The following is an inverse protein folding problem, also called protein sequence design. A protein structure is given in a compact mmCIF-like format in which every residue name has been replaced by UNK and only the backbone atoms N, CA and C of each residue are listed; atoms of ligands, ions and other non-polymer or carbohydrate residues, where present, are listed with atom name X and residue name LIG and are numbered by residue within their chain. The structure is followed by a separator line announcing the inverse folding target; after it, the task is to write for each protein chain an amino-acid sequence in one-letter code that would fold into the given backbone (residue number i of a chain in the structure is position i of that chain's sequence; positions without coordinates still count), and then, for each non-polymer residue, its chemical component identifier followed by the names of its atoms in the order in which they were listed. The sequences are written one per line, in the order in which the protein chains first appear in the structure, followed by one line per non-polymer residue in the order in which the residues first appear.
data_IF_304584341031
#
_entry.id   IF_304584341031
#
_cell.length_a   1.000
_cell.length_b   1.000
_cell.length_c   1.000
_cell.angle_alpha   90.00
_cell.angle_beta   90.00
_cell.angle_gamma   90.00
#
_symmetry.space_group_name_H-M   'P 1'
#
loop_
_entity.id
_entity.type
_entity.pdbx_description
1 polymer ?
#
# COMPACT_ATOMS: atom_id res chain seq x y z
N UNK A 1 12.13 -32.12 -9.39
CA UNK A 1 10.56 -32.98 -9.37
C UNK A 1 10.57 -34.27 -9.79
N UNK A 2 10.98 -34.95 -10.36
CA UNK A 2 10.88 -36.56 -10.65
C UNK A 2 11.29 -37.05 -9.42
N UNK A 3 12.71 -36.54 -8.70
CA UNK A 3 12.94 -37.84 -7.38
C UNK A 3 11.72 -37.19 -5.86
N UNK A 4 11.51 -36.25 -6.35
CA UNK A 4 10.45 -35.85 -5.16
C UNK A 4 8.69 -36.36 -5.48
N UNK A 5 8.63 -37.35 -6.34
CA UNK A 5 7.62 -38.22 -7.05
C UNK A 5 6.63 -37.27 -7.73
N UNK A 6 6.99 -35.97 -8.74
CA UNK A 6 6.39 -35.65 -9.80
C UNK A 6 6.24 -36.39 -10.82
N UNK A 7 5.15 -36.41 -11.64
CA UNK A 7 5.10 -37.17 -12.93
C UNK A 7 4.90 -35.67 -14.40
N UNK A 8 6.20 -35.35 -14.89
CA UNK A 8 5.91 -34.78 -16.07
C UNK A 8 4.59 -35.13 -17.15
N UNK A 9 3.80 -33.80 -17.46
CA UNK A 9 2.82 -34.25 -18.15
C UNK A 9 2.78 -33.56 -19.26
N UNK A 10 3.32 -31.91 -19.36
CA UNK A 10 3.00 -31.33 -21.09
C UNK A 10 3.94 -30.05 -21.03
N UNK A 11 4.47 -29.63 -21.65
CA UNK A 11 4.69 -28.32 -21.81
C UNK A 11 3.41 -26.91 -21.77
N UNK A 12 3.46 -25.91 -21.44
CA UNK A 12 2.69 -24.58 -21.63
C UNK A 12 3.67 -23.58 -22.10
N UNK A 13 3.14 -23.23 -23.05
CA UNK A 13 3.70 -21.75 -23.19
C UNK A 13 3.26 -20.26 -22.01
N UNK A 14 3.87 -19.24 -21.95
CA UNK A 14 3.17 -18.51 -21.27
C UNK A 14 4.05 -17.33 -21.93
N UNK A 15 3.85 -16.08 -21.98
CA UNK A 15 3.52 -14.96 -22.05
C UNK A 15 3.55 -14.20 -20.99
N UNK A 16 4.86 -13.29 -20.16
CA UNK A 16 4.77 -12.57 -19.28
C UNK A 16 5.66 -11.17 -19.45
N UNK A 17 4.86 -10.23 -19.59
CA UNK A 17 5.43 -8.54 -19.52
C UNK A 17 6.08 -8.51 -18.20
N UNK A 18 8.31 -8.27 -18.17
CA UNK A 18 9.00 -7.67 -17.03
C UNK A 18 9.08 -6.00 -17.91
N UNK A 19 10.31 -5.35 -17.03
CA UNK A 19 10.80 -4.30 -17.08
C UNK A 19 11.41 -4.58 -18.49
N UNK A 20 12.34 -5.29 -18.99
CA UNK A 20 12.77 -5.23 -20.16
C UNK A 20 12.60 -5.45 -21.28
N UNK A 21 10.82 -5.76 -21.13
CA UNK A 21 9.98 -6.14 -22.53
C UNK A 21 8.94 -7.40 -22.35
N UNK A 22 8.47 -8.03 -23.05
CA UNK A 22 7.43 -9.05 -23.44
C UNK A 22 8.87 -10.17 -23.60
N UNK A 23 8.40 -11.20 -22.60
CA UNK A 23 9.20 -13.00 -23.06
C UNK A 23 7.81 -13.72 -22.96
N UNK A 24 7.96 -14.47 -23.90
CA UNK A 24 7.31 -15.96 -24.15
C UNK A 24 8.20 -17.37 -23.69
N UNK A 25 8.16 -17.83 -22.92
CA UNK A 25 8.64 -18.96 -22.93
C UNK A 25 7.55 -19.93 -22.34
N UNK A 26 8.30 -21.32 -23.06
CA UNK A 26 7.71 -22.68 -22.59
C UNK A 26 8.21 -23.51 -21.27
N UNK A 27 7.19 -24.16 -20.66
CA UNK A 27 7.63 -24.41 -19.11
C UNK A 27 6.77 -25.69 -18.68
N UNK A 28 7.70 -26.70 -18.30
CA UNK A 28 7.25 -27.61 -18.00
C UNK A 28 5.77 -27.77 -17.08
N UNK A 29 4.80 -28.51 -17.02
CA UNK A 29 4.01 -28.66 -15.76
C UNK A 29 3.98 -30.38 -15.03
N UNK A 30 4.17 -30.18 -13.79
CA UNK A 30 4.79 -31.58 -13.69
C UNK A 30 2.96 -31.49 -12.27
N UNK A 31 2.81 -32.82 -11.88
CA UNK A 31 1.88 -33.10 -11.74
C UNK A 31 2.16 -34.53 -10.14
N UNK A 32 1.57 -34.01 -8.77
CA UNK A 32 1.36 -35.18 -8.21
C UNK A 32 0.17 -35.15 -7.11
N UNK A 33 -0.23 -36.43 -7.13
CA UNK A 33 -1.47 -36.22 -6.50
C UNK A 33 -2.67 -35.05 -6.72
N UNK A 34 -2.91 -34.75 -7.75
CA UNK A 34 -3.66 -33.79 -8.72
C UNK A 34 -2.98 -32.07 -8.26
N UNK A 35 -2.00 -32.14 -7.75
CA UNK A 35 -0.74 -30.70 -7.35
C UNK A 35 -0.29 -30.49 -8.31
N UNK A 36 -0.65 -29.37 -9.64
CA UNK A 36 0.27 -28.78 -10.29
C UNK A 36 1.35 -28.58 -9.53
N UNK A 37 2.69 -28.43 -9.85
CA UNK A 37 3.91 -27.43 -10.28
C UNK A 37 4.36 -26.99 -11.22
N UNK A 38 5.34 -25.78 -11.25
CA UNK A 38 5.32 -25.46 -12.35
C UNK A 38 6.86 -24.43 -11.58
N UNK A 39 7.86 -25.02 -11.94
CA UNK A 39 9.29 -24.82 -11.52
C UNK A 39 9.40 -23.57 -12.03
N UNK A 40 9.57 -23.01 -13.15
CA UNK A 40 10.12 -21.90 -14.05
C UNK A 40 9.10 -20.25 -13.49
N UNK A 41 8.02 -20.59 -13.19
CA UNK A 41 7.11 -19.94 -12.37
C UNK A 41 7.63 -19.61 -11.26
N UNK A 42 7.66 -20.38 -10.23
CA UNK A 42 8.36 -20.82 -8.74
C UNK A 42 9.34 -20.30 -8.87
N UNK A 43 10.40 -20.29 -9.75
CA UNK A 43 11.99 -19.71 -9.30
C UNK A 43 12.11 -18.11 -9.85
N UNK A 44 11.11 -17.73 -10.64
CA UNK A 44 10.43 -16.71 -10.99
C UNK A 44 9.74 -15.91 -9.86
N UNK A 45 9.22 -16.24 -9.34
CA UNK A 45 7.97 -15.95 -8.58
C UNK A 45 6.47 -15.48 -9.34
N UNK A 46 6.97 -15.85 -10.07
CA UNK A 46 5.34 -15.78 -11.22
C UNK A 46 4.26 -16.39 -10.92
N UNK A 47 3.39 -15.65 -10.13
CA UNK A 47 2.00 -15.97 -9.68
C UNK A 47 1.03 -16.02 -10.76
N UNK A 48 -0.10 -17.60 -10.32
CA UNK A 48 -0.63 -18.22 -11.12
C UNK A 48 -2.12 -17.69 -12.09
N UNK A 49 -1.87 -17.01 -13.17
CA UNK A 49 -2.54 -15.89 -14.23
C UNK A 49 -2.06 -15.07 -14.04
N UNK A 50 -1.04 -14.38 -13.89
CA UNK A 50 -0.88 -12.81 -13.70
C UNK A 50 0.17 -12.50 -14.91
N UNK A 51 -0.34 -11.55 -15.47
CA UNK A 51 0.78 -11.76 -16.96
C UNK A 51 1.93 -10.87 -16.99
N UNK A 52 2.25 -10.71 -15.43
CA UNK A 52 3.24 -9.15 -15.33
C UNK A 52 3.72 -9.72 -14.15
N UNK A 53 5.34 -9.35 -14.31
CA UNK A 53 6.36 -9.71 -13.07
C UNK A 53 6.10 -8.94 -12.07
N UNK A 54 6.55 -9.19 -11.13
CA UNK A 54 6.32 -8.37 -9.62
C UNK A 54 6.82 -7.14 -9.83
N UNK A 55 8.12 -6.70 -10.55
CA UNK A 55 8.85 -5.95 -10.43
C UNK A 55 7.94 -4.76 -10.84
N UNK A 56 7.31 -5.13 -12.31
CA UNK A 56 6.81 -3.94 -13.06
C UNK A 56 5.52 -3.77 -12.62
N UNK A 57 4.63 -4.34 -11.60
CA UNK A 57 3.44 -4.32 -10.99
C UNK A 57 4.10 -3.61 -9.59
N UNK A 58 5.20 -3.34 -8.98
CA UNK A 58 5.66 -2.56 -7.71
C UNK A 58 5.75 -1.23 -8.52
N UNK A 59 6.02 -1.20 -9.60
CA UNK A 59 6.65 0.11 -10.31
C UNK A 59 5.37 1.02 -10.78
N UNK A 60 4.31 0.01 -11.14
CA UNK A 60 3.23 0.90 -11.46
C UNK A 60 2.49 1.31 -10.46
N UNK A 61 2.55 0.72 -9.28
CA UNK A 61 1.81 0.99 -8.09
C UNK A 61 2.71 2.38 -7.44
N UNK A 62 3.90 2.17 -7.24
CA UNK A 62 4.40 3.54 -7.08
C UNK A 62 4.23 4.73 -7.82
N UNK A 63 4.24 4.50 -9.09
CA UNK A 63 3.96 5.27 -10.24
C UNK A 63 2.51 5.75 -10.00
N UNK A 64 1.66 4.94 -9.68
CA UNK A 64 0.35 5.48 -9.18
C UNK A 64 0.15 6.13 -8.08
N UNK A 65 0.98 6.07 -6.85
CA UNK A 65 0.93 7.35 -6.29
C UNK A 65 1.33 8.90 -6.32
N UNK A 66 1.73 9.19 -7.17
CA UNK A 66 2.61 10.34 -8.17
C UNK A 66 1.40 10.96 -8.96
N UNK A 67 1.01 9.93 -9.68
CA UNK A 67 0.79 10.21 -11.44
C UNK A 67 -1.10 10.00 -11.63
N UNK A 68 -1.07 10.18 -12.16
CA UNK A 68 -2.90 9.78 -12.81
C UNK A 68 -2.60 8.35 -13.57
N UNK A 69 -3.80 7.87 -13.36
CA UNK A 69 -3.04 6.18 -13.82
C UNK A 69 -3.07 6.29 -15.43
N UNK A 70 -3.74 6.77 -16.49
CA UNK A 70 -3.42 7.22 -17.71
C UNK A 70 -1.82 7.58 -17.96
N UNK A 71 -1.45 8.91 -16.85
CA UNK A 71 0.09 9.20 -17.14
C UNK A 71 0.84 7.86 -16.58
N UNK A 72 1.00 6.92 -15.82
CA UNK A 72 1.09 5.97 -15.59
C UNK A 72 1.46 5.03 -16.85
N UNK A 73 0.18 4.65 -17.89
CA UNK A 73 0.39 3.94 -18.88
C UNK A 73 1.15 4.57 -20.22
N UNK A 74 1.19 5.76 -19.68
CA UNK A 74 2.53 6.94 -21.07
C UNK A 74 3.64 6.64 -20.58
N UNK A 75 4.15 6.35 -19.36
CA UNK A 75 5.57 6.31 -18.69
C UNK A 75 6.02 5.13 -18.62
N UNK A 76 5.03 4.19 -18.34
CA UNK A 76 5.65 2.26 -18.39
C UNK A 76 5.80 2.16 -19.85
N UNK A 77 4.99 3.04 -21.23
CA UNK A 77 5.39 2.75 -22.04
C UNK A 77 6.38 3.06 -22.97
N UNK A 78 6.65 4.52 -22.22
CA UNK A 78 8.09 4.86 -22.63
C UNK A 78 8.98 4.84 -22.41
N UNK A 79 9.04 3.86 -20.82
CA UNK A 79 10.47 3.66 -20.22
C UNK A 79 11.27 2.29 -20.89
N UNK A 80 10.00 1.32 -21.05
CA UNK A 80 9.72 -0.14 -20.92
C UNK A 80 9.30 -0.56 -22.63
N UNK A 81 9.28 0.08 -23.39
CA UNK A 81 8.72 0.06 -25.11
C UNK A 81 7.08 -1.56 -24.51
N UNK A 82 6.38 -1.05 -23.26
CA UNK A 82 5.62 -2.25 -23.13
C UNK A 82 4.27 -1.55 -22.84
N UNK A 83 3.31 -2.16 -23.76
CA UNK A 83 2.23 -1.36 -23.55
C UNK A 83 1.24 -2.32 -22.19
N UNK A 84 0.46 -1.25 -21.46
CA UNK A 84 -0.20 -1.65 -20.18
C UNK A 84 -1.66 -0.46 -20.28
N UNK A 85 -3.01 -1.52 -19.72
CA UNK A 85 -4.00 -0.87 -19.92
C UNK A 85 -4.40 -0.06 -18.56
N UNK A 86 -4.74 1.08 -18.61
CA UNK A 86 -5.40 1.27 -17.15
C UNK A 86 -6.04 0.17 -16.14
N UNK A 87 -6.92 -0.53 -16.77
CA UNK A 87 -7.03 -1.59 -15.84
C UNK A 87 -6.31 -2.27 -15.24
N UNK A 88 -5.10 -2.63 -15.91
CA UNK A 88 -3.79 -3.21 -15.19
C UNK A 88 -3.03 -2.11 -14.72
N UNK A 89 -2.92 -1.05 -14.28
CA UNK A 89 -2.66 -0.08 -13.30
C UNK A 89 -3.37 -0.39 -11.87
N UNK A 90 -5.13 -0.43 -12.37
CA UNK A 90 -5.80 -0.55 -11.24
C UNK A 90 -5.75 -1.79 -10.40
N UNK A 91 -5.39 -2.75 -11.19
CA UNK A 91 -5.68 -4.36 -10.56
C UNK A 91 -4.20 -4.17 -9.78
N UNK A 92 -2.86 -3.60 -10.36
CA UNK A 92 -2.17 -3.74 -9.35
C UNK A 92 -2.22 -2.86 -7.96
N UNK A 93 -2.91 -1.46 -8.56
CA UNK A 93 -2.86 -0.99 -6.93
C UNK A 93 -3.84 -1.95 -6.07
N UNK A 94 -5.42 -2.58 -6.57
CA UNK A 94 -5.33 -3.34 -5.89
C UNK A 94 -5.07 -4.55 -4.86
N UNK A 95 -3.95 -5.11 -5.61
CA UNK A 95 -3.30 -6.20 -5.17
C UNK A 95 -2.65 -5.70 -3.93
N UNK A 96 -1.93 -4.33 -4.42
CA UNK A 96 -1.02 -3.28 -3.44
C UNK A 96 -1.93 -3.28 -2.08
N UNK A 97 -3.37 -3.17 -2.13
CA UNK A 97 -3.79 -2.81 -0.93
C UNK A 97 -4.33 -4.20 -0.23
N UNK A 98 -4.85 -4.98 -1.34
CA UNK A 98 -5.02 -6.09 -0.43
C UNK A 98 -3.58 -6.93 -0.11
N UNK A 99 -2.14 -6.72 -0.16
CA UNK A 99 -0.98 -6.89 0.72
C UNK A 99 -0.74 -6.17 1.42
N UNK A 100 -1.28 -4.88 1.68
CA UNK A 100 -1.10 -3.74 2.60
C UNK A 100 -1.82 -3.89 3.39
N UNK A 101 -3.21 -4.43 3.55
CA UNK A 101 -4.11 -5.29 4.03
C UNK A 101 -3.80 -6.35 5.20
N UNK A 102 -3.35 -7.03 4.35
CA UNK A 102 -2.73 -8.72 4.95
C UNK A 102 -1.73 -8.36 5.89
N UNK A 103 -0.90 -7.57 5.39
CA UNK A 103 0.29 -7.26 6.70
C UNK A 103 -0.13 -6.44 7.63
N UNK A 104 -1.38 -5.21 7.53
CA UNK A 104 -1.83 -4.78 8.95
C UNK A 104 -2.25 -6.21 9.52
N UNK A 105 -2.90 -6.80 9.32
CA UNK A 105 -4.13 -8.15 9.61
C UNK A 105 -2.84 -8.87 10.36
N UNK A 106 -1.66 -9.50 9.77
CA UNK A 106 0.05 -9.85 10.20
C UNK A 106 0.51 -9.44 12.06
N UNK A 107 0.39 -7.99 11.47
CA UNK A 107 0.74 -6.95 12.52
C UNK A 107 -0.26 -7.25 14.06
N UNK A 108 -1.18 -7.81 14.23
CA UNK A 108 -1.59 -8.36 14.90
C UNK A 108 -1.56 -9.95 15.97
N UNK A 109 -0.97 -10.60 14.95
CA UNK A 109 -0.35 -12.08 15.12
C UNK A 109 0.88 -12.09 15.51
N UNK A 110 1.86 -11.10 15.40
CA UNK A 110 3.11 -11.32 15.41
C UNK A 110 3.52 -10.38 16.35
N UNK A 111 3.74 -11.50 17.56
CA UNK A 111 3.65 -10.95 19.31
C UNK A 111 5.54 -10.61 19.37
N UNK A 112 6.56 -10.93 17.78
CA UNK A 112 7.72 -10.37 18.46
C UNK A 112 8.10 -9.56 17.49
N UNK A 113 7.76 -7.72 17.31
CA UNK A 113 8.85 -7.19 16.43
C UNK A 113 8.58 -6.16 18.39
N UNK A 114 9.67 -5.88 18.62
CA UNK A 114 9.89 -4.84 19.82
C UNK A 114 10.19 -3.95 18.98
N UNK A 115 8.95 -2.76 18.55
CA UNK A 115 9.05 -1.48 17.97
C UNK A 115 9.86 -0.47 19.38
N UNK A 116 10.92 0.21 19.21
CA UNK A 116 11.78 0.86 19.86
C UNK A 116 10.59 2.25 19.84
N UNK A 117 9.78 2.22 21.12
CA UNK A 117 9.31 3.44 20.83
C UNK A 117 9.62 4.62 21.32
N UNK A 118 8.67 5.69 20.67
CA UNK A 118 9.81 7.54 20.83
C UNK A 118 9.09 7.53 21.95
N UNK A 119 10.45 8.54 23.13
CA UNK A 119 10.14 8.51 24.17
C UNK A 119 10.05 10.51 23.72
N UNK A 120 9.00 11.14 23.88
CA UNK A 120 8.91 12.28 23.33
C UNK A 120 7.90 12.91 24.91
N UNK A 121 8.35 14.02 25.62
CA UNK A 121 7.58 14.68 26.11
C UNK A 121 6.52 15.41 25.91
N UNK A 122 6.23 15.58 24.70
CA UNK A 122 5.21 16.52 23.64
C UNK A 122 4.43 15.51 22.41
N UNK A 123 3.62 15.49 22.51
CA UNK A 123 3.10 14.70 21.25
C UNK A 123 1.69 15.86 21.08
N UNK A 124 1.84 16.01 19.52
CA UNK A 124 1.00 17.14 19.09
C UNK A 124 0.16 16.38 17.98
N UNK A 125 -0.96 16.26 18.19
CA UNK A 125 -2.09 15.63 17.59
C UNK A 125 -3.12 17.13 16.50
N UNK A 126 -2.84 16.87 15.33
CA UNK A 126 -3.26 18.17 14.86
C UNK A 126 -4.78 17.26 13.77
N UNK A 127 -6.10 17.74 14.10
CA UNK A 127 -7.30 16.94 12.96
C UNK A 127 -7.64 17.80 11.95
N UNK A 128 -7.99 17.62 10.87
CA UNK A 128 -8.42 18.49 9.67
C UNK A 128 -9.67 17.35 9.05
N UNK A 129 -10.20 18.18 7.89
CA UNK A 129 -11.29 17.47 7.14
C UNK A 129 -10.70 18.29 5.61
N UNK A 130 -10.80 17.17 4.78
CA UNK A 130 -10.75 17.56 3.57
C UNK A 130 -11.49 17.07 2.38
N UNK A 131 -12.29 18.14 1.64
CA UNK A 131 -12.92 17.63 0.83
C UNK A 131 -12.84 17.15 -0.55
N UNK A 132 -12.94 16.23 -1.33
CA UNK A 132 -12.61 15.80 -2.25
C UNK A 132 -14.08 15.48 -3.33
N UNK A 133 -13.95 16.21 -4.73
CA UNK A 133 -14.97 16.03 -5.09
C UNK A 133 -14.81 14.16 -5.76
N UNK A 134 -15.81 13.56 -5.78
CA UNK A 134 -16.06 12.17 -6.35
C UNK A 134 -17.23 12.27 -7.39
N UNK A 135 -16.57 11.49 -8.34
CA UNK A 135 -18.03 11.42 -9.60
C UNK A 135 -18.45 9.68 -9.42
N UNK A 136 -19.73 10.27 -8.86
CA UNK A 136 -20.41 9.03 -9.29
C UNK A 136 -21.43 8.66 -10.65
N UNK A 137 -22.03 7.75 -10.56
CA UNK A 137 -22.84 7.35 -11.74
C UNK A 137 -24.59 8.06 -11.16
N UNK A 138 -24.48 8.25 -9.96
CA UNK A 138 -25.90 8.91 -10.12
C UNK A 138 -25.70 10.52 -9.83
N UNK A 139 -26.58 10.85 -10.46
CA UNK A 139 -26.18 12.63 -10.58
C UNK A 139 -26.18 13.47 -9.70
N UNK A 140 -25.76 13.31 -8.51
CA UNK A 140 -25.45 14.08 -7.54
C UNK A 140 -23.35 14.23 -7.22
N UNK A 141 -22.96 15.31 -7.71
CA UNK A 141 -21.56 15.09 -7.26
C UNK A 141 -21.60 15.44 -5.45
N UNK A 142 -21.60 13.86 -5.27
CA UNK A 142 -21.17 14.13 -3.86
C UNK A 142 -19.48 14.41 -3.22
N UNK A 143 -19.43 15.39 -3.06
CA UNK A 143 -18.20 15.88 -2.44
C UNK A 143 -18.06 14.66 -0.51
N UNK A 144 -17.11 13.76 -0.63
CA UNK A 144 -16.66 13.06 0.62
C UNK A 144 -15.31 13.56 0.90
N UNK A 145 -15.44 13.86 2.61
CA UNK A 145 -14.30 14.37 3.24
C UNK A 145 -13.73 13.38 3.63
N UNK A 146 -12.67 13.33 4.09
CA UNK A 146 -11.68 13.03 4.03
C UNK A 146 -11.07 13.27 5.43
N UNK A 147 -11.37 12.70 6.47
CA UNK A 147 -10.31 12.71 7.91
C UNK A 147 -9.12 12.39 7.30
N UNK A 148 -7.88 14.07 8.38
CA UNK A 148 -6.85 13.89 8.35
C UNK A 148 -6.44 14.34 9.58
N UNK A 149 -5.27 13.34 10.06
CA UNK A 149 -4.68 13.64 11.47
C UNK A 149 -3.22 13.77 11.08
N UNK A 150 -2.33 14.81 11.56
CA UNK A 150 -1.15 14.66 11.79
C UNK A 150 -0.62 14.24 13.13
N UNK A 151 0.76 13.50 13.24
CA UNK A 151 1.01 13.67 14.92
C UNK A 151 2.34 13.82 14.80
N UNK A 152 2.98 14.38 15.53
CA UNK A 152 4.45 14.62 15.38
C UNK A 152 5.08 15.30 16.97
N UNK A 153 6.11 15.21 17.17
CA UNK A 153 6.96 15.67 18.37
C UNK A 153 7.64 17.02 18.48
N UNK A 154 7.34 18.23 17.91
CA UNK A 154 7.67 19.25 17.60
C UNK A 154 8.21 19.61 16.16
N UNK A 155 9.16 20.82 15.94
CA UNK A 155 9.69 21.19 14.79
C UNK A 155 11.59 21.09 15.01
N UNK A 156 12.01 21.16 13.71
CA UNK A 156 13.49 20.84 13.76
C UNK A 156 13.47 21.92 12.43
N UNK A 157 14.90 22.50 12.58
CA UNK A 157 15.31 23.60 11.88
C UNK A 157 16.01 23.01 10.17
N UNK A 158 15.38 22.90 9.19
CA UNK A 158 16.71 22.58 8.24
C UNK A 158 16.24 24.21 7.13
N UNK A 159 17.60 24.08 7.36
CA UNK A 159 18.26 25.42 6.81
C UNK A 159 17.30 26.62 7.08
N UNK A 160 16.63 27.16 6.38
CA UNK A 160 15.16 28.19 6.29
C UNK A 160 13.84 27.82 6.91
N UNK A 161 13.77 26.56 6.94
CA UNK A 161 12.18 25.53 6.51
C UNK A 161 12.35 25.03 8.31
N UNK A 162 11.13 25.48 8.87
CA UNK A 162 10.58 24.08 9.61
C UNK A 162 10.23 22.87 9.46
N UNK A 163 10.65 21.72 10.18
CA UNK A 163 10.16 20.86 9.52
C UNK A 163 9.61 20.02 10.78
N UNK A 164 8.36 18.89 10.47
CA UNK A 164 7.60 18.36 11.55
C UNK A 164 8.79 17.18 12.24
N UNK A 165 9.08 17.07 13.37
CA UNK A 165 9.45 15.90 14.09
C UNK A 165 8.86 14.50 14.08
N UNK A 166 9.18 13.03 13.41
CA UNK A 166 8.15 12.24 13.87
C UNK A 166 7.25 12.39 12.96
N UNK A 167 6.82 13.45 11.75
CA UNK A 167 5.62 13.02 11.50
C UNK A 167 4.62 11.49 10.96
N UNK A 168 4.18 11.88 11.28
CA UNK A 168 3.30 10.73 10.97
C UNK A 168 1.63 11.50 10.37
N UNK A 169 1.28 11.21 9.45
CA UNK A 169 -0.25 11.69 8.33
C UNK A 169 -1.16 10.01 8.54
N UNK A 170 -2.67 10.29 8.73
CA UNK A 170 -3.54 9.20 8.86
C UNK A 170 -4.53 9.74 7.98
N UNK A 171 -4.96 9.55 7.25
CA UNK A 171 -5.96 9.68 6.22
C UNK A 171 -7.23 8.93 5.83
N UNK A 172 -8.18 9.42 6.33
CA UNK A 172 -9.74 8.11 5.76
C UNK A 172 -10.55 8.87 5.88
N UNK A 173 -11.40 7.92 4.67
CA UNK A 173 -12.99 8.41 4.51
C UNK A 173 -14.15 8.52 5.71
N UNK A 174 -13.40 7.76 6.77
CA UNK A 174 -14.62 7.42 7.81
C UNK A 174 -13.28 7.86 9.16
N UNK A 175 -14.00 8.93 9.60
CA UNK A 175 -13.87 9.34 10.76
C UNK A 175 -13.23 8.30 11.86
N UNK A 176 -14.16 7.51 12.13
CA UNK A 176 -14.21 6.91 13.17
C UNK A 176 -13.20 5.50 13.35
N UNK A 177 -12.84 4.92 11.41
CA UNK A 177 -11.42 4.56 11.21
C UNK A 177 -10.39 5.21 11.54
N UNK A 178 -10.19 6.28 11.08
CA UNK A 178 -8.79 7.30 11.37
C UNK A 178 -8.86 7.61 13.04
N UNK A 179 -9.70 7.42 13.62
CA UNK A 179 -9.39 7.87 15.00
C UNK A 179 -8.78 6.88 16.04
N UNK A 180 -9.59 5.68 15.57
CA UNK A 180 -9.39 4.25 15.95
C UNK A 180 -7.55 4.19 15.57
N UNK A 181 -7.33 4.37 14.27
CA UNK A 181 -6.08 4.18 14.05
C UNK A 181 -5.21 5.36 14.49
N UNK A 182 -5.21 6.50 15.04
CA UNK A 182 -4.43 7.28 15.90
C UNK A 182 -4.57 6.56 16.54
N UNK A 183 -4.91 6.30 17.80
CA UNK A 183 -5.08 5.93 18.92
C UNK A 183 -4.16 4.94 18.98
N UNK A 184 -4.03 3.82 17.83
CA UNK A 184 -3.37 2.27 17.98
C UNK A 184 -2.08 2.69 17.33
N UNK A 185 -1.77 3.88 16.41
CA UNK A 185 -0.22 4.23 16.26
C UNK A 185 0.01 4.90 17.59
N UNK A 186 0.15 5.76 18.29
CA UNK A 186 -0.06 6.78 19.58
C UNK A 186 0.22 5.17 19.94
N UNK A 187 -0.34 4.01 20.72
CA UNK A 187 -0.21 3.11 22.04
C UNK A 187 1.16 2.27 22.04
N UNK A 188 1.03 2.05 20.29
CA UNK A 188 1.71 1.27 19.63
C UNK A 188 3.30 1.98 19.16
N UNK A 189 3.74 3.31 18.80
CA UNK A 189 4.61 3.74 18.61
C UNK A 189 5.48 5.12 19.73
N UNK A 190 4.23 5.40 20.91
CA UNK A 190 5.15 6.44 21.72
C UNK A 190 4.93 5.75 23.01
N UNK A 191 6.43 5.56 23.91
CA UNK A 191 6.14 5.99 25.26
C UNK A 191 5.16 7.07 25.99
N UNK A 192 4.19 6.42 26.30
CA UNK A 192 3.22 7.38 27.69
C UNK A 192 3.13 7.07 28.69
N UNK A 193 3.74 7.71 29.31
CA UNK A 193 3.96 8.18 31.27
C UNK A 193 2.99 9.34 31.39
N UNK A 194 3.08 9.74 32.76
CA UNK A 194 2.39 10.63 33.45
C UNK A 194 2.93 11.90 32.99
N UNK A 195 4.22 12.18 32.78
CA UNK A 195 4.50 13.47 32.38
C UNK A 195 4.66 13.91 30.67
N UNK A 196 3.93 12.89 30.04
CA UNK A 196 3.54 12.90 28.54
C UNK A 196 2.28 14.01 28.23
N UNK A 197 2.51 15.17 27.50
CA UNK A 197 1.57 15.57 27.11
C UNK A 197 1.23 15.49 25.87
N UNK A 198 -0.26 15.32 25.91
CA UNK A 198 -0.51 15.30 24.35
C UNK A 198 -1.81 16.53 24.32
N UNK A 199 -0.60 17.17 22.91
CA UNK A 199 -1.32 18.73 22.62
C UNK A 199 -2.56 18.37 21.47
N UNK A 200 -3.87 18.61 21.07
CA UNK A 200 -4.41 18.30 20.34
C UNK A 200 -5.60 19.11 19.52
N UNK A 201 -5.03 19.52 18.80
CA UNK A 201 -5.45 21.03 17.39
C UNK A 201 -6.80 20.38 16.85
N UNK A 202 -7.57 21.20 16.57
CA UNK A 202 -9.08 20.80 15.59
C UNK A 202 -9.37 22.70 14.89
N UNK A 203 -9.75 22.79 14.07
CA UNK A 203 -10.07 23.93 13.25
C UNK A 203 -11.60 24.48 13.40
N UNK A 204 -11.99 23.43 14.61
CA UNK A 204 -13.51 23.55 14.72
C UNK A 204 -14.50 23.06 13.42
N UNK A 205 -13.65 22.08 12.96
CA UNK A 205 -14.60 21.26 11.93
C UNK A 205 -14.68 19.87 12.69
N UNK A 206 -15.40 18.91 11.83
CA UNK A 206 -15.76 18.14 12.48
C UNK A 206 -14.54 16.70 12.81
N UNK A 207 -13.25 17.41 12.70
CA UNK A 207 -11.60 16.72 13.19
C UNK A 207 -12.07 15.84 14.41
N UNK A 208 -12.23 16.40 15.42
CA UNK A 208 -12.69 15.38 16.51
C UNK A 208 -13.82 15.46 16.80
N UNK A 209 -14.86 15.69 16.39
CA UNK A 209 -16.55 15.69 16.47
C UNK A 209 -16.79 14.13 15.98
N UNK A 210 -17.44 13.02 17.17
CA UNK A 210 -17.61 12.23 16.70
C UNK A 210 -19.06 12.08 15.62
N UNK A 211 -19.42 11.56 14.64
CA UNK A 211 -20.82 11.33 14.00
C UNK A 211 -21.50 10.32 14.46
#
# INVERSE_FOLDING_TARGET
MRARGYKFVNYAERTVTFTFGQVTFSRRRWYKNGKCRIPVDEKLGLEKRIAYSKELLYQITKLATMLPYRKVVEVIELMYQVYITKDTVLKAIKLASQLLNEKEDYRYYSDEVVVKKIDAPVIYLEGDGVWIRVSGREREQQNKELSHFVIHTGTEEYGKRKILKNKVEIVSPNNRIARKRVVDYIYNHFKITSDTLLVTNSDMGHGYTPR
#
